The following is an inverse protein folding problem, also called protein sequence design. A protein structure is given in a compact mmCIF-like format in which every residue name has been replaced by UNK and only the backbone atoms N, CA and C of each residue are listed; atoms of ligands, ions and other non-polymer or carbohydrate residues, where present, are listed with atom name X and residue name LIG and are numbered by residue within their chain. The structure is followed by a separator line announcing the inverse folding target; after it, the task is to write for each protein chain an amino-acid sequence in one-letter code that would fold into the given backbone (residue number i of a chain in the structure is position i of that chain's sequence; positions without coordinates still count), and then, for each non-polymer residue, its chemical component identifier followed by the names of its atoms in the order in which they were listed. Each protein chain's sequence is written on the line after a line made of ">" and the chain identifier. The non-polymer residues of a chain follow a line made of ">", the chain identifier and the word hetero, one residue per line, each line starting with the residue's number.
data_IF_495271280649
#
_entry.id   IF_495271280649
#
_cell.length_a   1.000
_cell.length_b   1.000
_cell.length_c   1.000
_cell.angle_alpha   90.00
_cell.angle_beta   90.00
_cell.angle_gamma   90.00
#
_symmetry.space_group_name_H-M   'P 1'
#
loop_
_entity.id
_entity.type
_entity.pdbx_description
1 polymer ?
#
# COMPACT_ATOMS: atom_id res chain seq x y z
N UNK A 1 33.34 18.86 9.59
CA UNK A 1 31.65 18.51 10.19
C UNK A 1 32.18 17.01 10.79
N UNK A 2 31.90 16.81 12.06
CA UNK A 2 32.43 16.08 13.15
C UNK A 2 33.14 14.25 12.96
N UNK A 3 33.61 14.31 11.47
CA UNK A 3 34.34 13.38 11.23
C UNK A 3 34.00 12.05 11.65
N UNK A 4 32.28 11.76 11.52
CA UNK A 4 31.68 10.48 11.58
C UNK A 4 31.07 10.29 9.86
N UNK A 5 31.62 9.00 9.48
CA UNK A 5 31.05 7.97 8.50
C UNK A 5 29.58 8.00 8.33
N UNK A 6 29.20 7.84 7.38
CA UNK A 6 27.50 7.11 6.78
C UNK A 6 27.52 6.03 7.68
N UNK A 7 28.62 5.29 7.29
CA UNK A 7 28.62 3.67 8.13
C UNK A 7 28.25 3.91 9.56
N UNK A 8 29.02 4.40 10.34
CA UNK A 8 29.47 5.00 12.00
C UNK A 8 27.64 5.46 11.93
N UNK A 9 27.21 6.29 11.48
CA UNK A 9 26.19 7.57 11.71
C UNK A 9 24.59 6.03 11.48
N UNK A 10 24.82 5.54 10.43
CA UNK A 10 24.44 4.39 10.08
C UNK A 10 23.76 2.90 11.44
N UNK A 11 25.51 3.21 12.05
CA UNK A 11 25.50 1.53 12.98
C UNK A 11 25.25 2.50 14.24
N UNK A 12 25.11 3.59 14.50
CA UNK A 12 24.63 4.58 15.68
C UNK A 12 23.08 4.28 15.96
N UNK A 13 22.53 5.32 14.59
CA UNK A 13 20.75 5.37 13.98
C UNK A 13 20.60 4.01 14.66
N UNK A 14 20.69 2.80 13.87
CA UNK A 14 20.02 1.55 13.59
C UNK A 14 20.22 0.63 15.48
N UNK A 15 21.35 1.10 15.72
CA UNK A 15 21.72 0.31 16.88
C UNK A 15 20.79 0.81 18.36
N UNK A 16 20.60 2.25 18.47
CA UNK A 16 19.94 3.18 19.51
C UNK A 16 18.49 2.72 18.90
N UNK A 17 18.49 2.20 17.95
CA UNK A 17 16.24 1.96 17.11
C UNK A 17 16.31 0.69 17.39
N UNK A 18 17.63 -0.21 17.83
CA UNK A 18 16.76 -1.61 17.96
C UNK A 18 16.11 -2.67 18.86
N UNK A 19 15.63 -1.77 19.62
CA UNK A 19 13.96 -2.42 20.34
C UNK A 19 12.84 -1.81 19.87
N UNK A 20 12.91 -0.69 19.33
CA UNK A 20 11.79 -0.14 18.63
C UNK A 20 11.17 -0.39 17.65
N UNK A 21 9.63 -0.95 17.40
CA UNK A 21 9.07 -1.39 16.68
C UNK A 21 8.10 -0.57 15.72
N UNK A 22 8.92 0.87 15.37
CA UNK A 22 8.40 1.78 14.66
C UNK A 22 9.06 1.56 13.40
N UNK A 23 8.38 1.83 11.99
CA UNK A 23 8.68 1.59 10.58
C UNK A 23 10.20 1.94 10.57
N UNK A 24 10.14 3.18 10.97
CA UNK A 24 11.68 3.78 10.74
C UNK A 24 12.86 2.93 11.41
N UNK A 25 12.73 2.25 12.35
CA UNK A 25 13.46 1.33 13.28
C UNK A 25 13.56 0.21 12.18
N UNK A 26 13.08 -0.68 12.03
CA UNK A 26 12.61 -1.80 10.87
C UNK A 26 13.71 -1.74 9.13
N UNK A 27 13.37 0.00 9.15
CA UNK A 27 14.29 0.15 7.73
C UNK A 27 15.68 0.64 8.06
N UNK A 28 16.12 1.40 9.40
CA UNK A 28 17.38 1.40 9.58
C UNK A 28 18.25 -0.11 10.11
N UNK A 29 18.02 -0.93 10.70
CA UNK A 29 18.15 -2.23 10.93
C UNK A 29 18.30 -3.30 9.41
N UNK A 30 17.31 -2.68 8.60
CA UNK A 30 17.37 -3.82 6.95
C UNK A 30 18.41 -3.17 6.63
N UNK A 31 18.91 -1.78 6.22
CA UNK A 31 19.67 -1.10 5.70
C UNK A 31 21.27 -1.36 6.51
N UNK A 32 21.56 -1.24 7.52
CA UNK A 32 22.73 -1.88 8.18
C UNK A 32 22.94 -3.43 7.73
N UNK A 33 21.46 -4.48 8.31
CA UNK A 33 21.83 -5.63 7.30
C UNK A 33 22.70 -5.59 6.11
N UNK A 34 22.13 -4.80 4.69
CA UNK A 34 22.17 -4.71 3.64
C UNK A 34 23.68 -4.03 3.29
N UNK A 35 24.06 -3.37 4.40
CA UNK A 35 25.51 -2.38 4.39
C UNK A 35 26.54 -3.74 5.41
N UNK A 36 26.07 -4.86 6.25
CA UNK A 36 27.10 -5.39 6.94
C UNK A 36 27.59 -4.95 7.83
N UNK A 37 26.64 -3.76 8.71
CA UNK A 37 27.56 -3.17 9.64
C UNK A 37 26.86 -4.13 10.85
N UNK A 38 27.49 -4.30 11.88
CA UNK A 38 27.23 -4.89 12.89
C UNK A 38 26.72 -4.21 13.95
N UNK A 39 25.01 -4.83 14.55
CA UNK A 39 24.58 -3.58 15.38
C UNK A 39 24.70 -4.09 16.79
N UNK A 40 25.69 -3.53 17.76
CA UNK A 40 25.95 -4.30 19.05
C UNK A 40 24.87 -3.42 19.84
N UNK A 41 24.52 -4.39 21.58
CA UNK A 41 23.37 -4.18 22.44
C UNK A 41 23.34 -3.01 22.76
N UNK A 42 22.16 -2.12 22.49
CA UNK A 42 22.41 -1.20 23.62
C UNK A 42 21.60 -0.95 24.91
N UNK A 43 22.05 0.10 25.67
CA UNK A 43 21.75 -0.28 26.99
C UNK A 43 20.82 1.19 27.08
N UNK A 44 20.10 0.91 28.56
CA UNK A 44 19.31 2.27 28.57
C UNK A 44 18.38 2.78 28.15
N UNK A 45 17.85 1.61 26.98
CA UNK A 45 16.42 2.19 25.76
C UNK A 45 15.83 2.50 26.36
N UNK A 46 14.88 3.77 26.04
CA UNK A 46 13.54 4.26 25.99
C UNK A 46 13.24 4.86 24.85
N UNK A 47 11.81 4.61 24.73
CA UNK A 47 10.92 4.84 23.62
C UNK A 47 10.18 6.16 23.78
N UNK A 48 10.26 7.08 22.98
CA UNK A 48 8.50 8.35 23.14
C UNK A 48 8.12 8.26 22.06
N UNK A 49 7.42 7.66 22.02
CA UNK A 49 6.13 7.24 20.85
C UNK A 49 5.74 8.33 19.81
N UNK A 50 6.21 8.40 18.73
CA UNK A 50 6.08 9.18 17.48
C UNK A 50 7.07 10.23 17.81
N UNK A 51 8.13 10.37 18.74
CA UNK A 51 9.15 11.19 18.61
C UNK A 51 10.48 10.99 18.42
N UNK A 52 10.79 10.06 19.22
CA UNK A 52 12.43 9.40 19.38
C UNK A 52 12.53 8.05 20.33
N UNK A 53 13.86 7.99 20.38
CA UNK A 53 14.67 7.03 20.83
C UNK A 53 15.49 7.41 22.08
N UNK A 54 15.67 7.07 22.80
CA UNK A 54 17.07 7.15 23.80
C UNK A 54 17.75 6.25 24.16
N UNK A 55 19.37 6.35 23.93
CA UNK A 55 19.60 4.99 24.32
C UNK A 55 21.03 5.08 24.63
N UNK A 56 22.26 4.08 25.68
CA UNK A 56 23.43 4.51 25.27
C UNK A 56 23.77 3.06 24.50
N UNK A 57 24.77 3.90 23.45
CA UNK A 57 25.48 3.04 22.72
C UNK A 57 26.46 3.20 22.60
N UNK A 58 27.47 1.88 22.96
CA UNK A 58 29.05 1.94 23.11
C UNK A 58 29.55 3.14 24.17
N UNK A 59 28.81 3.19 25.45
CA UNK A 59 29.31 4.34 26.08
C UNK A 59 28.70 5.70 26.17
N UNK A 60 28.36 5.94 24.94
CA UNK A 60 27.60 7.28 24.82
C UNK A 60 26.54 7.50 24.95
N UNK A 61 25.62 8.60 25.14
CA UNK A 61 24.28 8.67 25.33
C UNK A 61 24.06 9.20 23.97
N UNK A 62 23.47 8.16 22.93
CA UNK A 62 22.30 8.97 21.83
C UNK A 62 20.94 8.90 21.68
N UNK A 63 20.67 9.85 21.12
CA UNK A 63 19.15 10.16 20.26
C UNK A 63 19.19 10.33 19.27
N UNK A 64 17.93 9.58 19.03
CA UNK A 64 17.69 9.32 17.46
C UNK A 64 15.88 9.81 17.45
N UNK A 65 15.84 10.53 16.21
CA UNK A 65 14.80 11.21 16.58
C UNK A 65 14.40 12.05 15.61
N UNK A 66 12.60 12.84 16.00
CA UNK A 66 12.68 14.69 15.49
C UNK A 66 13.43 15.51 15.64
N UNK A 67 13.98 16.38 14.94
CA UNK A 67 14.12 17.32 15.42
C UNK A 67 14.18 18.26 16.61
N UNK A 68 12.60 18.50 16.18
CA UNK A 68 12.14 19.31 17.67
C UNK A 68 12.38 18.50 18.97
N UNK A 69 12.16 16.99 18.95
CA UNK A 69 12.35 16.34 20.06
C UNK A 69 13.57 15.92 20.36
N UNK A 70 14.66 16.01 19.66
CA UNK A 70 16.11 16.33 20.00
C UNK A 70 16.87 17.64 20.57
N UNK A 71 15.70 18.70 20.34
CA UNK A 71 15.79 19.71 20.87
C UNK A 71 15.45 19.94 22.25
N UNK A 72 14.34 19.97 22.81
CA UNK A 72 13.34 18.99 23.98
C UNK A 72 14.43 17.93 24.70
N UNK A 73 15.50 17.60 24.21
CA UNK A 73 16.13 16.58 24.92
C UNK A 73 17.42 17.47 25.29
N UNK A 74 17.59 19.03 25.26
CA UNK A 74 19.03 19.30 25.29
C UNK A 74 20.56 19.97 24.38
N UNK A 75 19.98 19.21 23.06
CA UNK A 75 20.51 19.45 21.61
C UNK A 75 20.59 20.81 21.03
N UNK A 76 21.47 21.54 21.54
CA UNK A 76 21.58 22.76 21.54
C UNK A 76 21.77 23.86 20.18
N UNK A 77 22.45 23.01 19.52
CA UNK A 77 23.00 22.96 17.85
C UNK A 77 21.54 23.27 16.76
N UNK A 78 22.06 24.51 15.92
CA UNK A 78 20.65 24.78 14.71
C UNK A 78 20.99 23.91 13.70
N UNK A 79 21.17 22.43 13.82
CA UNK A 79 21.98 21.45 13.30
C UNK A 79 20.33 21.13 11.97
N UNK A 80 19.35 22.25 12.25
CA UNK A 80 18.34 21.81 10.95
C UNK A 80 18.84 22.70 9.71
N UNK A 81 19.52 23.70 9.82
CA UNK A 81 20.10 24.50 8.85
C UNK A 81 21.01 23.99 7.92
N UNK A 82 21.57 22.78 8.69
CA UNK A 82 22.54 22.23 7.81
C UNK A 82 21.80 21.27 6.68
N UNK A 83 20.47 21.09 6.50
CA UNK A 83 19.52 20.48 5.89
C UNK A 83 19.27 20.82 4.65
N UNK A 84 19.59 20.84 3.43
CA UNK A 84 18.71 21.13 2.35
C UNK A 84 17.72 20.77 2.02
N UNK A 85 16.37 21.68 2.56
CA UNK A 85 15.12 21.73 2.28
C UNK A 85 14.85 21.18 0.88
N UNK A 86 15.30 21.88 -0.04
CA UNK A 86 14.96 21.31 -1.47
C UNK A 86 14.97 19.82 -2.06
N UNK A 87 16.64 19.39 -1.58
CA UNK A 87 16.83 18.18 -1.80
C UNK A 87 15.99 16.50 -0.86
N UNK A 88 15.46 17.59 0.45
CA UNK A 88 15.04 16.13 1.11
C UNK A 88 13.08 16.76 1.25
N UNK A 89 13.26 17.03 0.74
CA UNK A 89 11.86 17.52 0.04
C UNK A 89 10.77 16.19 -0.04
N UNK A 90 9.98 15.62 1.01
CA UNK A 90 9.38 14.33 0.90
C UNK A 90 9.90 13.67 1.59
N UNK A 91 11.01 14.02 2.57
CA UNK A 91 11.83 12.83 3.25
C UNK A 91 11.42 12.71 4.70
N UNK A 92 11.13 12.10 5.14
CA UNK A 92 11.17 11.75 6.81
C UNK A 92 12.23 11.65 7.10
N UNK A 93 13.01 13.30 7.84
CA UNK A 93 14.23 12.92 8.28
C UNK A 93 14.11 12.51 9.66
N UNK A 94 14.94 11.73 10.13
CA UNK A 94 15.31 11.62 11.80
C UNK A 94 17.14 12.12 11.81
N UNK A 95 17.25 12.82 12.96
CA UNK A 95 18.28 12.98 13.56
C UNK A 95 19.05 12.43 14.27
N UNK A 96 19.96 12.21 14.42
CA UNK A 96 21.32 11.43 15.64
C UNK A 96 21.85 12.30 16.10
N UNK A 97 21.94 12.37 17.48
CA UNK A 97 23.10 13.28 18.17
C UNK A 97 23.79 12.02 19.62
N UNK A 98 24.81 12.03 19.38
CA UNK A 98 25.88 11.89 20.63
C UNK A 98 25.85 12.65 21.40
N UNK A 99 25.89 12.52 23.03
CA UNK A 99 26.62 13.15 24.02
C UNK A 99 26.13 14.83 23.97
N UNK A 100 25.02 15.17 23.45
CA UNK A 100 24.31 16.53 23.46
C UNK A 100 24.66 17.30 22.14
N UNK A 101 25.46 16.54 20.99
CA UNK A 101 25.89 17.06 19.58
C UNK A 101 24.89 16.36 18.90
N UNK A 102 24.37 17.02 17.83
CA UNK A 102 24.07 16.46 16.22
C UNK A 102 25.41 16.09 15.55
N UNK A 103 25.21 14.57 15.37
CA UNK A 103 26.62 14.18 14.39
C UNK A 103 25.61 13.98 13.32
N UNK A 104 23.98 14.02 13.09
CA UNK A 104 23.88 13.63 11.65
C UNK A 104 22.42 13.70 11.37
N UNK A 105 22.47 13.28 10.48
CA UNK A 105 20.89 12.89 10.08
C UNK A 105 20.89 11.46 8.73
N UNK A 106 19.60 10.95 8.68
CA UNK A 106 18.78 9.95 7.94
C UNK A 106 17.78 10.34 7.75
N UNK A 107 17.30 10.70 6.40
CA UNK A 107 16.04 10.67 5.66
C UNK A 107 15.92 9.27 4.80
N UNK A 108 14.70 9.25 5.26
CA UNK A 108 13.71 7.87 4.99
C UNK A 108 12.36 8.44 4.08
N UNK A 109 12.73 7.61 2.97
CA UNK A 109 11.81 8.17 1.92
C UNK A 109 10.82 6.60 1.44
N UNK A 110 9.68 6.52 1.99
CA UNK A 110 8.85 5.93 1.66
C UNK A 110 8.82 5.31 -0.09
N UNK A 111 8.72 4.10 -0.53
CA UNK A 111 8.99 3.58 -1.82
C UNK A 111 7.42 3.07 -1.93
N UNK A 112 7.06 3.64 -3.15
CA UNK A 112 6.05 3.45 -3.70
C UNK A 112 6.43 1.69 -3.98
N UNK A 113 5.21 0.83 -3.91
CA UNK A 113 4.83 -0.65 -4.17
C UNK A 113 5.36 -0.27 -5.74
N UNK A 114 5.88 -1.57 -5.87
CA UNK A 114 6.54 -2.24 -7.77
C UNK A 114 5.53 -2.27 -8.23
N UNK A 115 4.49 -2.77 -7.90
CA UNK A 115 3.27 -3.25 -8.56
C UNK A 115 1.99 -2.07 -8.64
N UNK A 116 2.21 -0.69 -8.22
CA UNK A 116 1.23 0.60 -7.52
C UNK A 116 0.86 0.89 -9.05
N UNK A 117 2.19 1.50 -10.03
CA UNK A 117 1.87 1.68 -11.15
C UNK A 117 1.19 0.67 -12.29
N UNK A 118 1.54 -0.04 -12.46
CA UNK A 118 1.20 -1.44 -12.98
C UNK A 118 -0.36 -1.58 -12.62
N UNK A 119 -0.62 -1.62 -11.52
CA UNK A 119 -2.11 -1.64 -11.05
C UNK A 119 -3.53 -0.67 -11.52
N UNK A 120 -2.83 0.15 -11.06
CA UNK A 120 -3.67 1.67 -11.73
C UNK A 120 -3.41 2.00 -13.30
N UNK A 121 -2.58 1.53 -14.04
CA UNK A 121 -2.69 1.39 -15.26
C UNK A 121 -3.68 0.46 -15.55
N UNK A 122 -3.79 -0.94 -15.37
CA UNK A 122 -4.74 -2.19 -15.43
C UNK A 122 -6.13 -1.61 -14.89
N UNK A 123 -6.38 -0.50 -13.99
CA UNK A 123 -7.36 -0.32 -13.73
C UNK A 123 -7.75 0.27 -14.49
N UNK A 124 -7.40 1.59 -14.93
CA UNK A 124 -7.55 2.40 -15.96
C UNK A 124 -8.17 1.61 -17.54
N UNK A 125 -7.17 0.84 -17.95
CA UNK A 125 -7.47 0.18 -19.04
C UNK A 125 -9.05 -0.36 -18.81
N UNK A 126 -9.16 -1.42 -17.69
CA UNK A 126 -10.30 -1.61 -17.27
C UNK A 126 -11.77 -0.93 -17.12
N UNK A 127 -11.38 0.63 -17.64
CA UNK A 127 -12.62 1.04 -17.53
C UNK A 127 -12.51 2.22 -16.32
N UNK A 128 -12.09 2.13 -15.50
CA UNK A 128 -11.66 2.80 -14.19
C UNK A 128 -11.59 4.46 -14.86
N UNK A 129 -12.82 5.30 -14.60
CA UNK A 129 -12.78 6.84 -15.44
C UNK A 129 -12.03 7.69 -14.28
N UNK A 130 -11.77 7.51 -13.41
CA UNK A 130 -11.04 8.28 -12.50
C UNK A 130 -10.50 7.96 -11.04
N UNK A 131 -9.29 7.75 -10.98
CA UNK A 131 -8.15 7.34 -9.85
C UNK A 131 -7.87 8.68 -8.87
N UNK A 132 -8.08 8.75 -8.36
CA UNK A 132 -7.84 9.41 -7.42
C UNK A 132 -6.88 9.12 -5.60
N UNK A 133 -5.65 9.80 -5.51
CA UNK A 133 -5.14 9.48 -4.07
C UNK A 133 -4.84 10.54 -2.60
N UNK A 134 -5.73 9.94 -1.57
CA UNK A 134 -6.23 10.86 -0.63
C UNK A 134 -5.38 10.25 0.52
N UNK A 135 -4.46 11.19 0.92
CA UNK A 135 -3.22 11.07 2.09
C UNK A 135 -3.43 12.12 3.54
N UNK A 136 -3.11 10.85 4.49
CA UNK A 136 -2.89 12.26 5.42
C UNK A 136 -1.38 12.95 5.43
N UNK A 137 -0.77 12.64 4.65
CA UNK A 137 1.10 12.96 4.39
C UNK A 137 0.82 14.27 3.79
N UNK A 138 2.01 14.91 3.99
CA UNK A 138 2.03 16.46 3.28
C UNK A 138 2.10 16.37 2.14
N UNK A 139 1.68 17.44 1.62
CA UNK A 139 0.95 17.67 0.33
C UNK A 139 2.02 17.49 -0.70
N UNK A 140 3.52 18.18 -0.86
CA UNK A 140 4.53 17.72 -1.21
C UNK A 140 4.93 16.05 -1.53
N UNK A 141 4.45 15.31 -0.48
CA UNK A 141 4.87 13.84 -0.19
C UNK A 141 3.64 13.15 -1.24
N UNK A 142 2.74 13.38 -1.45
CA UNK A 142 1.36 12.76 -1.79
C UNK A 142 1.49 13.08 -3.24
N UNK A 143 2.59 14.31 -3.31
CA UNK A 143 1.78 14.93 -5.12
C UNK A 143 3.58 13.94 -5.63
N UNK A 144 4.30 13.45 -5.04
CA UNK A 144 5.37 12.64 -5.20
C UNK A 144 5.02 11.19 -5.90
N UNK A 145 4.26 11.09 -4.21
CA UNK A 145 4.19 9.52 -4.51
C UNK A 145 2.77 9.47 -5.75
N UNK A 146 2.42 10.09 -5.75
CA UNK A 146 0.90 10.06 -6.69
C UNK A 146 1.76 9.97 -8.47
N UNK A 147 2.53 11.27 -8.77
CA UNK A 147 3.68 10.97 -10.13
C UNK A 147 4.43 9.79 -10.21
N UNK A 148 4.81 9.00 -9.69
CA UNK A 148 5.04 8.00 -9.20
C UNK A 148 4.34 7.14 -9.71
N UNK A 149 2.95 6.37 -9.34
CA UNK A 149 2.39 5.53 -9.32
C UNK A 149 1.42 5.94 -10.24
N UNK A 150 1.40 6.90 -11.19
CA UNK A 150 0.66 7.79 -12.00
C UNK A 150 -1.12 7.98 -11.79
N UNK A 151 -0.89 8.37 -10.76
CA UNK A 151 -2.72 9.15 -10.38
C UNK A 151 -2.32 10.05 -10.44
N UNK A 152 -3.05 10.98 -11.31
CA UNK A 152 -3.27 12.48 -11.52
C UNK A 152 -4.11 12.96 -10.38
N UNK A 153 -4.78 12.64 -9.69
CA UNK A 153 -5.46 13.66 -8.94
C UNK A 153 -5.04 12.96 -7.50
N UNK A 154 -4.63 14.01 -6.69
CA UNK A 154 -4.08 13.86 -5.62
C UNK A 154 -4.44 14.75 -4.34
N UNK A 155 -5.07 14.62 -3.28
CA UNK A 155 -4.83 15.73 -1.97
C UNK A 155 -4.23 14.65 -0.47
N UNK A 156 -2.97 15.80 -0.31
CA UNK A 156 -2.48 16.01 1.27
C UNK A 156 -2.97 16.22 2.17
N UNK A 157 -2.50 15.97 3.21
CA UNK A 157 -3.37 16.61 4.19
C UNK A 157 -4.32 16.61 5.18
N UNK A 158 -4.98 15.50 4.50
CA UNK A 158 -6.63 15.38 4.59
C UNK A 158 -6.53 14.39 5.94
N UNK A 159 -7.45 14.85 6.97
CA UNK A 159 -7.85 14.22 8.34
C UNK A 159 -8.93 12.90 7.55
N UNK A 160 -9.66 11.89 8.39
CA UNK A 160 -10.37 10.90 7.95
C UNK A 160 -11.78 12.13 7.88
N UNK A 161 -12.33 12.94 8.30
CA UNK A 161 -13.26 13.64 8.09
C UNK A 161 -13.41 14.50 6.89
N UNK A 162 -12.28 14.88 6.03
CA UNK A 162 -12.01 15.73 4.95
C UNK A 162 -12.33 14.16 3.79
N UNK A 163 -11.36 12.67 4.08
CA UNK A 163 -11.49 11.87 3.05
C UNK A 163 -12.84 11.43 2.78
N UNK A 164 -14.00 11.47 4.05
CA UNK A 164 -15.07 11.04 3.69
C UNK A 164 -15.93 12.14 3.12
N UNK A 165 -15.79 13.55 3.31
CA UNK A 165 -16.63 15.06 2.61
C UNK A 165 -16.10 14.72 1.15
N UNK A 166 -14.96 14.24 0.69
CA UNK A 166 -14.44 14.28 -0.67
C UNK A 166 -14.62 12.79 -1.04
N UNK A 167 -15.24 11.36 -0.73
CA UNK A 167 -15.99 10.76 -1.05
C UNK A 167 -17.42 10.80 -1.34
N UNK A 168 -18.24 11.33 -0.60
CA UNK A 168 -19.52 12.42 -0.71
C UNK A 168 -19.61 12.65 -1.44
N UNK A 169 -18.57 14.13 -2.16
CA UNK A 169 -18.74 14.57 -3.20
C UNK A 169 -18.37 14.17 -4.30
N UNK A 170 -17.92 13.55 -5.02
CA UNK A 170 -17.86 12.23 -5.71
C UNK A 170 -19.17 11.80 -6.11
N UNK A 171 -19.56 11.56 -4.83
CA UNK A 171 -21.09 10.54 -5.22
C UNK A 171 -22.19 11.59 -5.43
N UNK A 172 -21.98 12.78 -5.25
CA UNK A 172 -23.24 14.14 -5.49
C UNK A 172 -23.30 14.08 -7.11
N UNK A 173 -21.85 14.22 -7.43
CA UNK A 173 -21.58 14.29 -8.61
C UNK A 173 -22.10 13.16 -9.93
N UNK A 174 -22.83 12.07 -9.21
CA UNK A 174 -23.34 10.59 -9.88
C UNK A 174 -22.35 9.83 -10.16
N UNK A 175 -20.96 9.56 -9.52
CA UNK A 175 -19.91 8.92 -9.73
C UNK A 175 -20.34 7.56 -8.75
N UNK A 176 -20.27 6.13 -9.34
CA UNK A 176 -20.12 5.15 -8.53
C UNK A 176 -18.62 4.95 -7.69
N UNK A 177 -18.50 5.08 -6.76
CA UNK A 177 -17.21 4.65 -5.44
C UNK A 177 -16.92 3.70 -5.16
N UNK A 178 -15.17 3.52 -5.67
CA UNK A 178 -14.51 2.42 -4.78
C UNK A 178 -13.94 2.89 -3.83
N UNK A 179 -13.36 3.21 -2.74
CA UNK A 179 -12.67 3.42 -1.70
C UNK A 179 -12.00 1.93 -1.72
N UNK A 180 -10.52 2.51 -1.38
CA UNK A 180 -9.50 1.14 -1.14
C UNK A 180 -8.34 1.89 -0.03
N UNK A 181 -8.22 1.37 1.24
CA UNK A 181 -7.31 1.45 2.44
C UNK A 181 -7.10 0.40 3.43
N UNK A 182 -6.50 0.81 4.04
CA UNK A 182 -5.86 -0.19 5.08
C UNK A 182 -6.96 -0.64 6.36
N UNK A 183 -8.23 -0.04 6.39
CA UNK A 183 -9.55 -0.26 6.86
C UNK A 183 -8.90 0.13 8.41
N UNK A 184 -8.27 0.34 8.56
CA UNK A 184 -8.08 1.02 10.24
C UNK A 184 -8.54 2.62 10.90
N UNK A 185 -7.09 3.51 9.79
CA UNK A 185 -7.87 4.70 9.59
C UNK A 185 -8.36 5.31 8.76
N UNK A 186 -9.08 4.55 7.56
CA UNK A 186 -9.63 5.05 6.61
C UNK A 186 -11.66 3.97 6.82
N UNK A 187 -11.07 3.92 7.92
CA UNK A 187 -13.00 2.53 8.36
C UNK A 187 -14.18 3.71 7.84
N UNK A 188 -14.62 5.51 7.92
CA UNK A 188 -15.11 5.86 7.86
C UNK A 188 -15.47 6.28 6.05
N UNK A 189 -14.00 6.65 5.28
CA UNK A 189 -14.05 6.86 4.11
C UNK A 189 -14.45 5.37 3.57
N UNK A 190 -14.05 3.97 3.52
CA UNK A 190 -14.40 3.09 3.26
C UNK A 190 -15.99 3.09 2.98
N UNK A 191 -16.49 2.98 4.45
CA UNK A 191 -18.11 3.00 4.41
C UNK A 191 -18.68 3.67 3.87
N UNK A 192 -17.94 4.94 3.05
CA UNK A 192 -18.80 6.32 2.95
C UNK A 192 -18.70 5.96 1.49
N UNK A 193 -17.83 5.06 0.90
CA UNK A 193 -18.13 4.80 -0.74
C UNK A 193 -18.92 3.80 -1.05
N UNK A 194 -19.73 3.49 -2.36
CA UNK A 194 -20.36 2.34 -2.67
C UNK A 194 -19.75 1.23 -2.71
N UNK A 195 -18.62 0.79 -2.94
CA UNK A 195 -17.58 -0.28 -2.45
C UNK A 195 -16.78 0.12 -2.05
N UNK A 196 -16.59 -0.33 -0.19
CA UNK A 196 -14.90 -0.20 0.57
C UNK A 196 -14.60 -1.93 0.51
N UNK A 197 -12.76 -1.63 -0.18
CA UNK A 197 -12.29 -2.24 -0.22
C UNK A 197 -10.61 -2.15 0.68
N UNK A 198 -10.70 -3.39 1.87
CA UNK A 198 -10.01 -2.97 2.86
C UNK A 198 -8.79 -3.96 2.41
N UNK A 199 -7.17 -3.63 1.94
CA UNK A 199 -6.06 -3.98 1.94
C UNK A 199 -5.35 -4.94 3.30
N UNK A 200 -5.03 -5.96 3.06
CA UNK A 200 -4.07 -6.30 4.32
C UNK A 200 -4.96 -6.88 5.92
N UNK A 201 -6.50 -6.83 5.39
CA UNK A 201 -7.18 -7.27 6.51
C UNK A 201 -7.19 -8.61 7.22
N UNK A 202 -5.97 -8.94 7.11
CA UNK A 202 -5.20 -10.44 7.71
C UNK A 202 -4.87 -9.70 9.30
N UNK A 203 -6.26 -10.22 10.09
CA UNK A 203 -5.95 -10.09 11.35
C UNK A 203 -6.51 -8.26 12.28
N UNK A 204 -6.97 -8.10 11.32
CA UNK A 204 -7.84 -6.59 11.53
C UNK A 204 -9.35 -7.03 11.50
N UNK A 205 -9.83 -6.78 12.58
CA UNK A 205 -11.42 -6.98 12.45
C UNK A 205 -12.35 -5.63 12.13
N UNK A 206 -11.43 -4.43 12.34
CA UNK A 206 -11.93 -3.21 12.21
C UNK A 206 -12.08 -2.88 10.64
N UNK A 207 -11.10 -3.81 9.87
CA UNK A 207 -11.11 -3.27 8.86
C UNK A 207 -12.23 -4.36 7.54
N UNK A 208 -12.16 -5.47 8.51
CA UNK A 208 -12.97 -6.40 7.50
C UNK A 208 -14.45 -5.99 8.16
N UNK A 209 -14.81 -5.51 9.04
CA UNK A 209 -16.33 -4.89 9.21
C UNK A 209 -16.36 -3.38 8.70
N UNK A 210 -15.60 -2.96 8.22
CA UNK A 210 -15.66 -1.25 7.86
C UNK A 210 -15.83 -1.35 6.27
N UNK A 211 -15.58 -2.78 5.79
CA UNK A 211 -15.05 -2.89 4.23
C UNK A 211 -15.93 -4.13 3.72
N UNK A 212 -16.44 -3.75 2.16
CA UNK A 212 -17.48 -4.27 1.70
C UNK A 212 -16.90 -5.64 1.19
N UNK A 213 -15.55 -5.69 0.57
CA UNK A 213 -14.58 -6.76 0.61
C UNK A 213 -13.35 -6.26 1.23
N UNK A 214 -13.09 -7.65 2.04
CA UNK A 214 -11.48 -7.68 2.61
C UNK A 214 -10.56 -8.28 2.13
N UNK A 215 -9.40 -7.60 1.18
CA UNK A 215 -8.14 -8.71 1.10
C UNK A 215 -7.04 -8.87 1.83
N UNK A 216 -6.83 -9.87 1.65
CA UNK A 216 -5.86 -10.71 3.09
C UNK A 216 -4.92 -10.20 3.27
N UNK A 217 -4.27 -9.51 1.61
CA UNK A 217 -3.07 -9.25 2.01
C UNK A 217 -2.85 -7.94 1.00
N UNK A 218 -2.00 -7.03 0.95
CA UNK A 218 -1.03 -6.13 0.56
C UNK A 218 -1.43 -5.67 -1.35
N UNK A 219 -1.46 -6.99 -1.74
CA UNK A 219 -1.36 -6.94 -3.16
C UNK A 219 -2.05 -6.22 -3.83
N UNK A 220 -1.70 -5.03 -4.64
CA UNK A 220 -2.29 -3.68 -5.44
C UNK A 220 -2.89 -4.51 -6.75
N UNK A 221 -2.76 -5.16 -7.10
CA UNK A 221 -2.89 -6.46 -8.24
C UNK A 221 -3.67 -6.82 -8.16
N UNK A 222 -4.55 -7.09 -7.13
CA UNK A 222 -5.61 -7.75 -6.42
C UNK A 222 -6.98 -6.60 -7.56
N UNK A 223 -6.96 -5.54 -7.08
CA UNK A 223 -7.52 -4.59 -7.62
C UNK A 223 -8.29 -4.35 -8.90
N UNK A 224 -7.18 -4.73 -9.90
CA UNK A 224 -7.47 -4.61 -11.41
C UNK A 224 -8.46 -6.29 -11.73
N UNK A 225 -7.99 -7.10 -11.03
CA UNK A 225 -8.29 -8.69 -10.91
C UNK A 225 -9.59 -8.57 -10.35
N UNK A 226 -10.17 -8.15 -9.09
CA UNK A 226 -11.70 -7.71 -8.91
C UNK A 226 -12.36 -6.86 -10.06
N UNK A 227 -12.21 -6.00 -10.50
CA UNK A 227 -12.87 -5.30 -11.99
C UNK A 227 -12.88 -6.22 -13.00
N UNK A 228 -11.77 -7.02 -13.53
CA UNK A 228 -12.29 -8.34 -14.10
C UNK A 228 -13.15 -9.36 -14.20
N UNK A 229 -12.93 -9.86 -12.70
CA UNK A 229 -13.93 -11.22 -12.37
C UNK A 229 -15.09 -10.52 -12.13
N UNK A 230 -15.10 -9.60 -11.50
CA UNK A 230 -16.62 -8.41 -11.53
C UNK A 230 -17.51 -8.71 -12.69
N UNK A 231 -16.73 -8.32 -13.64
CA UNK A 231 -17.38 -8.04 -14.91
C UNK A 231 -17.26 -9.65 -15.61
N UNK A 232 -16.55 -10.24 -15.56
CA UNK A 232 -16.39 -11.96 -16.09
C UNK A 232 -18.29 -12.65 -15.11
N UNK A 233 -18.10 -12.24 -13.97
CA UNK A 233 -19.18 -12.69 -13.63
C UNK A 233 -20.46 -12.43 -14.19
N UNK A 234 -20.44 -11.04 -14.03
CA UNK A 234 -21.64 -10.31 -14.73
C UNK A 234 -22.21 -11.33 -15.76
N UNK A 235 -21.19 -11.24 -16.86
CA UNK A 235 -21.22 -11.73 -18.41
C UNK A 235 -21.79 -12.78 -17.79
N UNK A 236 -21.21 -14.03 -17.40
CA UNK A 236 -21.98 -15.09 -17.21
C UNK A 236 -23.21 -15.51 -16.70
N UNK A 237 -23.09 -14.23 -15.64
CA UNK A 237 -24.94 -14.40 -15.03
C UNK A 237 -26.16 -14.24 -16.49
N UNK A 238 -25.27 -13.14 -17.10
CA UNK A 238 -26.41 -12.40 -18.21
C UNK A 238 -26.74 -13.60 -19.63
N UNK A 239 -25.18 -14.13 -19.40
CA UNK A 239 -25.32 -15.49 -20.76
C UNK A 239 -25.95 -16.55 -20.18
N UNK A 240 -26.14 -17.35 -18.51
CA UNK A 240 -27.09 -17.85 -17.76
C UNK A 240 -28.80 -17.75 -17.76
N UNK A 241 -28.73 -16.01 -17.63
CA UNK A 241 -29.94 -15.80 -17.81
C UNK A 241 -30.95 -15.56 -18.98
N UNK A 242 -30.32 -15.28 -19.85
CA UNK A 242 -30.76 -15.17 -21.10
C UNK A 242 -31.10 -16.92 -21.98
N UNK A 243 -30.17 -17.40 -21.88
CA UNK A 243 -30.09 -19.13 -22.34
C UNK A 243 -31.27 -19.91 -21.51
N UNK A 244 -31.45 -19.14 -20.08
CA UNK A 244 -32.20 -20.01 -18.53
C UNK A 244 -33.86 -19.51 -19.44
N UNK A 245 -34.29 -17.97 -19.92
CA UNK A 245 -35.14 -17.68 -20.39
C UNK A 245 -35.77 -18.10 -21.68
N UNK A 246 -34.74 -18.30 -22.99
CA UNK A 246 -34.76 -18.89 -23.99
C UNK A 246 -35.08 -20.49 -24.20
N UNK A 247 -34.51 -20.85 -23.11
CA UNK A 247 -34.64 -22.60 -22.92
C UNK A 247 -36.21 -23.00 -22.28
N UNK A 248 -36.41 -22.35 -20.74
CA UNK A 248 -38.13 -22.21 -20.54
C UNK A 248 -38.74 -21.65 -21.58
N UNK A 249 -38.77 -20.62 -22.31
CA UNK A 249 -39.70 -20.06 -23.74
C UNK A 249 -39.74 -21.13 -24.65
N UNK A 250 -38.57 -22.00 -25.02
CA UNK A 250 -38.90 -22.68 -25.84
C UNK A 250 -39.25 -23.95 -25.84
N UNK A 251 -39.03 -24.38 -24.58
CA UNK A 251 -39.64 -25.84 -24.12
C UNK A 251 -41.25 -25.85 -23.67
N UNK A 252 -41.78 -24.61 -22.84
CA UNK A 252 -42.77 -24.47 -22.67
C UNK A 252 -43.74 -24.66 -24.37
N UNK A 253 -43.29 -23.92 -24.92
CA UNK A 253 -43.71 -23.76 -26.89
C UNK A 253 -43.87 -25.14 -27.24
N UNK A 254 -42.63 -26.18 -27.68
CA UNK A 254 -42.53 -27.14 -27.56
C UNK A 254 -43.79 -28.03 -27.25
N UNK A 255 -43.90 -28.35 -26.26
CA UNK A 255 -45.01 -29.11 -24.89
C UNK A 255 -46.28 -28.90 -25.33
N UNK A 256 -46.18 -26.94 -25.46
CA UNK A 256 -47.78 -26.98 -25.95
C UNK A 256 -48.01 -27.72 -27.40
N UNK A 257 -47.21 -27.43 -27.63
CA UNK A 257 -47.58 -28.45 -29.54
C UNK A 257 -47.30 -29.52 -29.19
N UNK A 258 -47.95 -30.20 -28.24
CA UNK A 258 -47.91 -31.84 -28.05
C UNK A 258 -46.46 -32.61 -28.51
N UNK A 259 -45.17 -31.80 -28.81
CA UNK A 259 -44.01 -32.08 -29.58
C UNK A 259 -43.05 -32.51 -28.53
N UNK A 260 -43.09 -32.64 -26.97
CA UNK A 260 -42.09 -32.86 -25.90
C UNK A 260 -43.15 -33.67 -25.44
N UNK A 261 -42.82 -35.15 -25.38
CA UNK A 261 -43.35 -35.86 -23.75
C UNK A 261 -42.83 -35.45 -22.38
N UNK A 262 -43.79 -35.53 -21.64
CA UNK A 262 -42.86 -35.50 -19.89
C UNK A 262 -41.26 -35.75 -19.91
N UNK A 263 -40.97 -37.01 -19.99
CA UNK A 263 -40.15 -37.81 -19.58
C UNK A 263 -39.12 -36.91 -20.17
N UNK A 264 -38.91 -36.57 -21.63
CA UNK A 264 -38.06 -35.56 -22.28
C UNK A 264 -37.91 -34.12 -21.61
N UNK A 265 -39.20 -33.29 -21.12
CA UNK A 265 -38.88 -32.23 -20.71
C UNK A 265 -38.50 -32.19 -19.25
N UNK A 266 -38.47 -33.50 -18.72
CA UNK A 266 -37.46 -33.70 -17.57
C UNK A 266 -35.56 -33.81 -17.74
N UNK A 267 -35.68 -34.93 -18.87
CA UNK A 267 -34.79 -34.84 -18.86
C UNK A 267 -33.79 -33.51 -19.49
N UNK A 268 -34.52 -32.77 -20.71
CA UNK A 268 -33.76 -31.24 -21.05
C UNK A 268 -33.95 -30.53 -19.56
N UNK A 269 -34.70 -30.19 -18.93
CA UNK A 269 -34.39 -29.59 -17.86
C UNK A 269 -33.52 -29.88 -16.94
N UNK A 270 -33.08 -30.98 -17.02
CA UNK A 270 -31.92 -31.67 -15.74
C UNK A 270 -30.36 -30.35 -16.66
N UNK A 271 -30.85 -31.28 -18.10
CA UNK A 271 -29.33 -31.02 -19.08
C UNK A 271 -29.23 -29.44 -19.10
N UNK A 272 -30.16 -28.67 -19.33
CA UNK A 272 -30.19 -27.49 -19.04
C UNK A 272 -30.16 -26.56 -17.82
N UNK A 273 -30.30 -27.33 -17.01
CA UNK A 273 -29.92 -26.90 -14.91
C UNK A 273 -27.49 -27.57 -15.24
N UNK A 274 -27.78 -28.06 -15.83
CA UNK A 274 -25.96 -28.80 -15.75
C UNK A 274 -25.27 -27.88 -17.07
N UNK A 275 -25.54 -27.07 -18.18
CA UNK A 275 -24.93 -26.69 -18.75
C UNK A 275 -25.03 -24.75 -17.92
N UNK A 276 -25.36 -24.46 -17.70
CA UNK A 276 -25.96 -23.73 -16.50
C UNK A 276 -24.62 -23.83 -15.17
N UNK A 277 -24.35 -24.80 -15.00
CA UNK A 277 -23.46 -24.91 -13.59
C UNK A 277 -22.23 -24.96 -14.43
N UNK A 278 -22.01 -25.41 -15.53
CA UNK A 278 -20.72 -26.00 -16.29
C UNK A 278 -20.50 -24.52 -16.99
N UNK A 279 -21.28 -23.30 -17.40
CA UNK A 279 -20.71 -22.41 -17.36
C UNK A 279 -20.55 -21.48 -16.56
N UNK A 280 -21.30 -21.43 -15.38
CA UNK A 280 -20.53 -20.80 -14.41
C UNK A 280 -19.20 -21.42 -13.75
N UNK A 281 -18.97 -22.68 -13.31
CA UNK A 281 -17.93 -23.45 -12.87
C UNK A 281 -16.69 -22.73 -13.87
N UNK A 282 -16.71 -22.29 -15.20
CA UNK A 282 -15.37 -21.93 -15.65
C UNK A 282 -14.65 -20.72 -15.11
N UNK A 283 -15.75 -19.87 -13.98
CA UNK A 283 -14.88 -18.65 -12.94
C UNK A 283 -14.61 -18.82 -12.01
N UNK A 284 -14.17 -20.53 -11.74
CA UNK A 284 -13.66 -21.33 -10.20
C UNK A 284 -12.11 -21.02 -10.76
N UNK A 285 -11.91 -21.07 -12.34
CA UNK A 285 -10.12 -20.81 -12.24
C UNK A 285 -9.64 -19.67 -12.93
N UNK A 286 -10.45 -19.21 -12.43
CA UNK A 286 -10.04 -17.34 -12.50
C UNK A 286 -9.31 -16.77 -10.94
N UNK A 287 -8.38 -16.83 -11.27
CA UNK A 287 -7.33 -15.89 -10.58
C UNK A 287 -6.27 -17.30 -9.79
N UNK A 288 -6.06 -18.39 -10.51
CA UNK A 288 -4.83 -19.25 -10.32
C UNK A 288 -3.49 -18.83 -10.52
N UNK A 289 -3.76 -17.78 -11.51
CA UNK A 289 -2.56 -16.68 -11.72
C UNK A 289 -2.10 -15.85 -10.85
N UNK A 290 -2.53 -15.56 -9.63
CA UNK A 290 -2.38 -14.83 -8.44
C UNK A 290 -2.26 -15.83 -7.37
N UNK A 291 -2.49 -16.84 -7.23
CA UNK A 291 -1.78 -17.11 -6.46
C UNK A 291 -0.27 -17.88 -6.26
N UNK A 292 -0.45 -18.02 -7.31
CA UNK A 292 1.21 -18.45 -7.73
C UNK A 292 2.18 -17.15 -8.42
N UNK A 293 1.76 -16.10 -7.76
CA UNK A 293 2.71 -14.89 -7.68
C UNK A 293 3.44 -15.13 -6.69
N UNK A 294 5.13 -15.32 -7.31
CA UNK A 294 5.44 -14.89 -5.98
C UNK A 294 6.45 -13.73 -7.22
N UNK A 295 6.34 -12.43 -6.09
CA UNK A 295 6.88 -11.57 -6.36
C UNK A 295 8.37 -11.60 -6.85
N UNK A 296 8.37 -11.19 -8.12
CA UNK A 296 10.12 -11.22 -8.39
C UNK A 296 10.75 -10.40 -7.25
N UNK A 297 12.39 -10.94 -6.92
CA UNK A 297 13.10 -9.86 -6.21
C UNK A 297 13.28 -9.00 -6.90
N UNK A 298 12.95 -7.42 -6.37
CA UNK A 298 13.33 -6.00 -7.12
C UNK A 298 14.83 -6.64 -7.75
N UNK A 299 15.09 -7.07 -8.65
CA UNK A 299 16.48 -6.76 -9.27
C UNK A 299 16.60 -5.64 -9.54
N UNK A 300 17.32 -4.44 -8.50
CA UNK A 300 17.95 -3.61 -8.46
C UNK A 300 18.59 -3.68 -9.72
N UNK A 301 18.14 -3.39 -11.07
CA UNK A 301 18.49 -2.70 -12.14
C UNK A 301 20.29 -2.33 -11.64
N UNK A 302 21.25 -3.37 -12.56
CA UNK A 302 22.47 -3.17 -12.15
C UNK A 302 22.80 -1.55 -11.92
N UNK A 303 23.38 -0.73 -11.48
CA UNK A 303 23.21 0.53 -11.17
C UNK A 303 24.12 0.74 -12.37
N UNK A 304 23.91 1.66 -13.89
CA UNK A 304 23.95 2.29 -14.96
C UNK A 304 25.43 2.39 -14.51
N UNK A 305 26.84 1.84 -15.48
CA UNK A 305 28.08 1.84 -15.43
C UNK A 305 28.45 2.94 -15.02
N UNK A 306 28.77 3.23 -13.62
CA UNK A 306 29.78 4.40 -13.19
C UNK A 306 29.93 5.12 -14.54
N UNK A 307 29.85 6.48 -14.65
CA UNK A 307 30.26 7.98 -14.77
C UNK A 307 31.00 7.76 -13.24
N UNK A 308 32.56 7.66 -12.70
CA UNK A 308 32.85 7.71 -11.50
C UNK A 308 32.49 9.15 -10.79
N UNK A 309 32.13 8.53 -10.02
CA UNK A 309 31.68 9.58 -8.57
C UNK A 309 30.30 8.42 -7.58
N UNK A 310 31.28 7.90 -6.75
CA UNK A 310 31.15 7.87 -5.13
C UNK A 310 29.38 6.71 -5.48
N UNK A 311 29.50 5.83 -4.32
CA UNK A 311 29.33 4.81 -3.76
C UNK A 311 27.81 5.57 -3.89
N UNK A 312 26.64 4.13 -3.49
CA UNK A 312 25.18 4.61 -3.07
C UNK A 312 25.44 5.64 -2.22
N UNK A 313 24.17 6.89 -2.48
CA UNK A 313 24.78 7.82 -1.55
C UNK A 313 23.61 7.53 -0.45
N UNK A 314 23.81 7.36 0.38
CA UNK A 314 23.68 7.73 1.91
C UNK A 314 23.72 9.31 1.64
N UNK A 315 22.44 10.35 1.54
CA UNK A 315 22.96 11.76 1.80
C UNK A 315 22.95 11.78 3.29
N UNK A 316 23.79 11.48 3.72
CA UNK A 316 24.17 11.90 5.07
C UNK A 316 24.91 13.26 5.52
N UNK A 317 24.65 14.59 5.50
CA UNK A 317 25.10 15.86 6.34
C UNK A 317 25.03 15.73 7.27
N UNK A 318 26.65 15.45 8.18
CA UNK A 318 26.99 15.71 9.16
C UNK A 318 26.37 17.15 9.33
N UNK A 319 25.73 17.58 10.13
CA UNK A 319 25.41 19.07 10.87
C UNK A 319 27.19 19.58 11.86
#
# INVERSE_FOLDING_TARGET
>A
MNGVTPAELLRIAATAEKYSNHPTAKALAQLAGEAGVPLPEPKDFAETAGRGVKAEVSGAKVLVGRAQWLKDNGVKEDFVKSVDLNETEGWSLIFVARDGHCIGWVGLQDQTRAEARESLTELKASGVRRIAMISGDRQPVAIRVAREIGCEEVKGECLPQNKVEFVRGIKAKGYKVAVVGDGVNDAPALAAGDIGIAMGAAGSEVAIHSATIALMNNDLRRLPFLVKLSRSTRTVINQNFLFGVAFIIGGMTLAALGKVPPVWAAAMHTGGSLLVVFNSARLVRKGEELEHYRPEPVVSKPPRPKQETGAPQLITNAA
#
